data_IF_100889655090
#
_entry.id   IF_100889655090
#
_cell.length_a   1.000
_cell.length_b   1.000
_cell.length_c   1.000
_cell.angle_alpha   90.00
_cell.angle_beta   90.00
_cell.angle_gamma   90.00
#
_symmetry.space_group_name_H-M   'P 1'
#
loop_
_entity.id
_entity.type
_entity.pdbx_description
1 polymer ?
#
# COMPACT_ATOMS: atom_id res chain seq x y z
N UNK A 1 22.18 11.45 13.52
CA UNK A 1 20.87 11.94 12.44
C UNK A 1 20.02 11.05 12.88
N UNK A 2 18.62 11.59 13.08
CA UNK A 2 17.80 11.19 13.56
C UNK A 2 17.51 10.71 12.48
N UNK A 3 16.49 9.21 12.33
CA UNK A 3 16.27 8.70 11.52
C UNK A 3 14.55 8.82 10.94
N UNK A 4 14.73 9.06 9.49
CA UNK A 4 13.67 9.98 8.48
C UNK A 4 11.89 8.77 9.59
N UNK A 5 11.81 7.48 9.47
CA UNK A 5 11.07 6.35 9.92
C UNK A 5 11.06 7.20 11.28
N UNK A 6 12.05 7.39 12.51
CA UNK A 6 11.80 7.54 13.83
C UNK A 6 10.68 8.88 14.51
N UNK A 7 11.15 9.99 13.32
CA UNK A 7 10.40 11.03 13.24
C UNK A 7 9.24 11.14 12.67
N UNK A 8 8.56 10.46 11.54
CA UNK A 8 7.25 9.88 11.33
C UNK A 8 6.67 9.20 12.62
N UNK A 9 6.72 7.91 13.26
CA UNK A 9 6.41 7.22 13.82
C UNK A 9 5.77 8.02 14.82
N UNK A 10 7.16 9.24 15.88
CA UNK A 10 6.79 10.19 16.64
C UNK A 10 5.53 11.06 16.51
N UNK A 11 5.52 11.43 14.90
CA UNK A 11 4.47 12.40 14.82
C UNK A 11 3.16 12.17 14.41
N UNK A 12 3.18 10.52 14.17
CA UNK A 12 2.25 9.28 14.18
C UNK A 12 1.09 9.11 15.71
N UNK A 13 2.26 8.81 16.48
CA UNK A 13 1.41 8.77 17.81
C UNK A 13 1.02 9.79 18.40
N UNK A 14 1.12 11.38 18.43
CA UNK A 14 0.97 12.50 18.74
C UNK A 14 -0.19 13.00 18.18
N UNK A 15 -0.15 12.34 16.52
CA UNK A 15 -1.28 12.61 15.74
C UNK A 15 -2.89 11.48 16.41
N UNK A 16 -2.36 10.36 16.49
CA UNK A 16 -3.17 9.20 17.14
C UNK A 16 -3.46 9.65 18.32
N UNK A 17 -3.35 9.86 19.53
CA UNK A 17 -3.74 10.53 20.90
C UNK A 17 -4.31 11.75 20.68
N UNK A 18 -4.59 12.58 19.90
CA UNK A 18 -5.48 13.71 19.72
C UNK A 18 -6.42 13.20 18.86
N UNK A 19 -6.87 11.97 18.04
CA UNK A 19 -7.82 11.28 17.33
C UNK A 19 -8.45 10.67 18.10
N UNK A 20 -7.59 10.03 19.52
CA UNK A 20 -8.23 8.99 20.11
C UNK A 20 -9.10 9.87 20.74
N UNK A 21 -8.86 11.04 21.53
CA UNK A 21 -9.49 11.65 22.36
C UNK A 21 -10.85 12.47 21.12
N UNK A 22 -10.69 12.99 20.04
CA UNK A 22 -11.26 13.18 19.30
C UNK A 22 -13.24 12.26 19.19
N UNK A 23 -12.37 10.92 18.55
CA UNK A 23 -13.31 9.66 18.61
C UNK A 23 -14.19 9.52 19.48
N UNK A 24 -13.25 9.18 21.60
CA UNK A 24 -13.60 9.05 22.69
C UNK A 24 -15.17 10.46 22.96
N UNK A 25 -14.82 11.48 22.12
CA UNK A 25 -15.88 12.58 22.55
C UNK A 25 -16.99 12.38 21.61
N UNK A 26 -16.84 11.53 20.69
CA UNK A 26 -18.00 11.04 19.86
C UNK A 26 -18.80 10.25 20.24
N UNK A 27 -20.31 9.69 19.54
CA UNK A 27 -20.83 8.13 19.79
C UNK A 27 -19.81 7.53 18.97
N UNK A 28 -19.93 6.23 19.68
CA UNK A 28 -19.53 5.17 18.69
C UNK A 28 -19.86 5.02 17.69
N UNK A 29 -19.51 5.17 16.50
CA UNK A 29 -20.08 5.06 15.09
C UNK A 29 -19.47 3.62 14.94
N UNK A 30 -21.18 2.51 14.53
CA UNK A 30 -21.04 1.28 13.98
C UNK A 30 -19.83 1.00 12.66
N UNK A 31 -19.42 0.12 12.76
CA UNK A 31 -18.59 -0.09 11.62
C UNK A 31 -18.77 -1.63 11.15
N UNK A 32 -20.09 -2.14 10.19
CA UNK A 32 -20.71 -3.58 10.43
C UNK A 32 -19.07 -3.70 9.43
N UNK A 33 -19.03 -4.98 9.43
CA UNK A 33 -18.04 -6.36 8.81
C UNK A 33 -18.29 -6.04 7.08
N UNK A 34 -17.54 -5.59 5.99
CA UNK A 34 -17.98 -5.51 4.64
C UNK A 34 -16.84 -6.74 4.06
N UNK A 35 -16.71 -8.35 4.25
CA UNK A 35 -16.42 -9.39 3.66
C UNK A 35 -15.68 -8.71 2.56
N UNK A 36 -16.70 -8.81 1.39
CA UNK A 36 -16.90 -8.52 0.56
C UNK A 36 -15.23 -7.89 -0.60
N UNK A 37 -15.33 -6.67 0.74
CA UNK A 37 -13.89 -5.58 0.55
C UNK A 37 -13.00 -6.83 -0.07
N UNK A 38 -12.96 -7.22 1.51
CA UNK A 38 -11.66 -8.53 1.47
C UNK A 38 -11.21 -9.09 0.38
N UNK A 39 -12.56 -10.17 -0.24
CA UNK A 39 -12.75 -11.27 -1.19
C UNK A 39 -12.65 -10.61 -2.82
N UNK A 40 -12.66 -9.04 -3.02
CA UNK A 40 -12.36 -8.74 -3.60
C UNK A 40 -10.84 -8.09 -3.95
N UNK A 41 -10.14 -7.89 -3.30
CA UNK A 41 -9.04 -7.06 -3.03
C UNK A 41 -7.93 -8.40 -2.99
N UNK A 42 -8.33 -10.17 -2.27
CA UNK A 42 -7.68 -10.75 -2.31
C UNK A 42 -7.68 -11.61 -4.04
N UNK A 43 -8.71 -11.57 -4.25
CA UNK A 43 -8.83 -12.01 -5.94
C UNK A 43 -8.16 -10.94 -6.55
N UNK A 44 -8.23 -9.78 -6.90
CA UNK A 44 -7.63 -8.36 -7.87
C UNK A 44 -5.80 -8.55 -7.69
N UNK A 45 -5.11 -9.14 -6.45
CA UNK A 45 -3.82 -9.20 -6.69
C UNK A 45 -3.50 -10.23 -6.59
N UNK A 46 -3.90 -11.71 -6.52
CA UNK A 46 -3.44 -13.22 -6.70
C UNK A 46 -3.29 -13.22 -8.36
N UNK A 47 -2.10 -13.40 -8.61
CA UNK A 47 -1.39 -13.77 -9.66
C UNK A 47 -2.51 -15.10 -10.38
N UNK A 48 -2.87 -14.97 -11.59
CA UNK A 48 -3.53 -15.65 -12.92
C UNK A 48 -2.40 -17.14 -13.01
N UNK A 49 -2.29 -17.81 -13.14
CA UNK A 49 -1.56 -19.18 -13.81
C UNK A 49 -0.94 -18.64 -14.36
N UNK A 50 -0.06 -18.79 -14.85
CA UNK A 50 0.96 -18.29 -16.10
C UNK A 50 0.90 -16.93 -17.11
N UNK A 51 0.35 -15.53 -16.13
CA UNK A 51 -0.51 -14.32 -16.44
C UNK A 51 0.51 -13.65 -15.83
N UNK A 52 0.24 -12.24 -15.95
CA UNK A 52 1.67 -11.16 -15.47
C UNK A 52 1.26 -10.97 -14.07
N UNK A 53 2.37 -10.33 -13.52
CA UNK A 53 1.81 -9.58 -11.93
C UNK A 53 0.84 -9.12 -11.93
N UNK A 54 -0.21 -9.14 -11.17
CA UNK A 54 -1.11 -7.82 -10.73
C UNK A 54 -0.26 -6.46 -10.69
N UNK A 55 -1.14 -5.38 -10.78
CA UNK A 55 -0.11 -3.95 -10.78
C UNK A 55 -1.36 -3.36 -9.66
N UNK A 56 -0.48 -2.88 -8.62
CA UNK A 56 -1.01 -1.74 -7.69
C UNK A 56 -0.66 0.33 -8.14
N UNK A 57 -1.26 0.30 -8.81
CA UNK A 57 -1.13 1.96 -9.02
C UNK A 57 -0.52 2.87 -7.99
N UNK A 58 0.36 3.78 -7.68
CA UNK A 58 0.37 4.74 -6.59
C UNK A 58 0.00 5.88 -6.67
N UNK A 59 -0.62 6.76 -6.36
CA UNK A 59 -1.08 7.82 -6.49
C UNK A 59 0.00 8.54 -5.39
N UNK A 60 0.91 9.22 -5.64
CA UNK A 60 1.63 10.22 -4.54
C UNK A 60 2.61 10.93 -5.36
N UNK A 61 1.74 12.33 -4.79
CA UNK A 61 2.29 14.03 -5.11
C UNK A 61 4.03 14.10 -4.62
N UNK A 62 4.17 13.31 -4.05
CA UNK A 62 5.56 13.83 -2.75
C UNK A 62 6.22 12.40 -2.40
N UNK A 63 7.31 12.57 -2.25
CA UNK A 63 8.15 11.79 -1.21
C UNK A 63 9.37 12.31 -1.24
N UNK A 64 9.97 11.51 0.10
CA UNK A 64 11.28 12.43 1.01
C UNK A 64 12.05 11.76 -0.21
N UNK A 65 12.42 10.64 -0.92
CA UNK A 65 14.05 10.41 -1.68
C UNK A 65 13.83 11.26 -3.02
N UNK A 66 12.30 11.89 -3.41
CA UNK A 66 12.07 12.26 -4.92
C UNK A 66 11.83 13.92 -4.97
N UNK A 67 11.14 13.99 -3.45
CA UNK A 67 10.82 15.66 -3.25
C UNK A 67 9.36 15.78 -3.76
N UNK A 68 8.68 16.62 -4.68
CA UNK A 68 7.51 17.09 -5.28
C UNK A 68 7.66 16.18 -6.17
N UNK A 69 6.87 15.50 -7.00
CA UNK A 69 6.51 14.26 -8.01
C UNK A 69 6.15 15.06 -9.07
N UNK A 70 5.15 15.73 -8.52
CA UNK A 70 3.86 16.02 -9.53
C UNK A 70 3.30 17.21 -8.91
N UNK A 71 2.40 18.80 -8.99
CA UNK A 71 1.71 19.07 -8.19
C UNK A 71 0.22 18.33 -7.97
N UNK A 72 0.03 18.46 -6.92
CA UNK A 72 -1.57 17.75 -6.60
C UNK A 72 -2.39 18.48 -5.82
N UNK A 73 -3.77 17.83 -6.33
CA UNK A 73 -4.98 18.34 -5.96
C UNK A 73 -5.70 17.18 -5.63
N UNK A 74 -7.07 16.81 -4.84
CA UNK A 74 -8.26 15.60 -4.65
C UNK A 74 -8.37 15.64 -6.26
N UNK A 75 -8.63 16.48 -6.34
CA UNK A 75 -8.90 16.34 -8.28
C UNK A 75 -8.61 15.50 -8.93
N UNK A 76 -7.33 16.28 -9.03
CA UNK A 76 -6.28 15.34 -9.66
C UNK A 76 -5.91 14.04 -9.32
N UNK A 77 -5.92 13.65 -8.36
CA UNK A 77 -5.49 12.12 -7.52
C UNK A 77 -6.61 11.43 -7.81
N UNK A 78 -7.88 12.23 -8.54
CA UNK A 78 -8.80 11.30 -8.99
C UNK A 78 -9.37 10.97 -10.13
N UNK A 79 -8.61 11.90 -10.97
CA UNK A 79 -8.19 11.55 -12.48
C UNK A 79 -6.96 10.57 -12.53
N UNK A 80 -6.43 10.44 -11.88
CA UNK A 80 -4.93 9.70 -11.97
C UNK A 80 -5.22 8.55 -11.57
N UNK A 81 -6.28 8.04 -10.79
CA UNK A 81 -6.64 7.15 -10.53
C UNK A 81 -7.40 6.26 -11.50
N UNK A 82 -8.25 6.64 -11.66
CA UNK A 82 -9.22 6.63 -12.91
C UNK A 82 -8.95 6.34 -13.70
N UNK A 83 -7.49 6.89 -14.27
CA UNK A 83 -6.62 6.49 -15.02
C UNK A 83 -5.88 4.97 -15.37
N UNK A 84 -5.27 4.91 -14.07
CA UNK A 84 -5.00 3.75 -13.62
C UNK A 84 -5.52 2.15 -13.63
N UNK A 85 -7.27 2.78 -13.77
CA UNK A 85 -8.07 2.30 -13.50
C UNK A 85 -8.31 1.32 -14.97
N UNK A 86 -8.25 2.39 -15.75
CA UNK A 86 -8.64 2.31 -17.10
C UNK A 86 -7.29 1.66 -17.89
N UNK A 87 -6.44 2.01 -17.72
CA UNK A 87 -4.74 1.41 -17.63
C UNK A 87 -4.37 0.35 -17.08
N UNK A 88 -5.32 -0.80 -16.58
CA UNK A 88 -5.29 -1.98 -16.41
C UNK A 88 -4.45 -2.25 -14.89
N UNK A 89 -4.82 -1.10 -14.17
CA UNK A 89 -4.71 -1.55 -12.38
C UNK A 89 -5.48 -2.61 -11.89
N UNK A 90 -4.97 -3.11 -11.15
CA UNK A 90 -5.55 -4.71 -10.74
C UNK A 90 -6.06 -3.89 -9.15
N UNK A 91 -5.22 -2.57 -8.57
CA UNK A 91 -6.00 -1.79 -7.20
C UNK A 91 -4.81 -0.34 -7.74
N UNK A 92 -5.20 0.81 -6.70
CA UNK A 92 -5.11 1.95 -6.64
C UNK A 92 -4.18 2.06 -5.10
N UNK A 93 -3.13 2.49 -5.11
CA UNK A 93 -2.65 2.97 -4.00
C UNK A 93 -2.64 4.36 -3.53
N UNK A 94 -3.22 4.67 -2.49
CA UNK A 94 -3.23 6.27 -2.48
C UNK A 94 -2.50 6.56 -0.94
N UNK A 95 -1.73 7.72 -1.01
CA UNK A 95 -0.78 8.30 -0.03
C UNK A 95 -1.80 8.81 1.02
N UNK A 96 -1.84 8.42 2.55
CA UNK A 96 -2.95 9.31 3.16
C UNK A 96 -2.14 9.93 4.15
N UNK A 97 -0.86 10.47 4.07
CA UNK A 97 0.20 11.11 4.60
C UNK A 97 0.43 12.41 4.03
N UNK A 98 0.27 13.11 4.75
CA UNK A 98 -0.02 14.76 4.35
C UNK A 98 1.40 15.58 4.17
N UNK A 99 1.98 15.47 5.54
CA UNK A 99 3.53 16.39 5.67
C UNK A 99 4.41 15.58 4.56
N UNK A 100 5.00 14.16 4.46
CA UNK A 100 5.85 13.69 3.96
C UNK A 100 5.48 13.54 2.07
N UNK A 101 4.42 13.12 2.02
CA UNK A 101 3.87 12.29 1.02
C UNK A 101 2.72 13.25 0.31
N UNK A 102 1.90 14.38 0.87
CA UNK A 102 1.31 15.26 -0.12
C UNK A 102 0.41 14.40 0.08
N UNK A 103 -0.28 13.24 0.56
CA UNK A 103 -1.34 12.76 0.90
C UNK A 103 -2.51 13.15 2.04
N UNK A 104 -3.82 12.77 2.16
CA UNK A 104 -4.85 12.73 2.86
C UNK A 104 -5.95 11.48 2.87
N UNK A 105 -6.65 11.67 4.18
CA UNK A 105 -7.43 10.77 4.19
C UNK A 105 -8.57 11.08 3.53
N UNK A 106 -8.92 11.88 2.81
CA UNK A 106 -9.95 13.04 2.18
C UNK A 106 -10.06 12.49 0.51
N UNK A 107 -8.21 12.47 0.08
CA UNK A 107 -7.99 11.86 -0.99
C UNK A 107 -8.41 10.09 -1.27
N UNK A 108 -8.10 9.47 -0.23
CA UNK A 108 -8.49 7.95 -0.15
C UNK A 108 -9.84 7.73 -0.63
N UNK A 109 -10.96 8.34 0.25
CA UNK A 109 -12.29 8.86 0.73
C UNK A 109 -13.03 9.28 -1.01
N UNK A 110 -12.11 10.03 -1.77
CA UNK A 110 -12.90 10.45 -2.88
C UNK A 110 -12.21 9.33 -4.35
N UNK A 111 -11.59 9.27 -4.04
CA UNK A 111 -10.42 7.92 -4.81
C UNK A 111 -11.36 6.98 -4.77
N UNK A 112 -11.71 5.98 -3.68
CA UNK A 112 -12.58 4.91 -3.42
C UNK A 112 -14.12 5.37 -3.79
N UNK A 113 -14.35 6.27 -3.86
CA UNK A 113 -15.54 6.93 -4.49
C UNK A 113 -16.03 7.16 -5.82
N UNK A 114 -14.23 6.94 -6.53
CA UNK A 114 -14.18 7.68 -7.64
C UNK A 114 -13.98 6.04 -9.03
N UNK A 115 -13.17 4.89 -8.12
CA UNK A 115 -13.11 3.64 -9.33
C UNK A 115 -13.52 2.12 -8.61
N UNK A 116 -13.53 1.54 -9.04
CA UNK A 116 -14.08 0.04 -8.72
C UNK A 116 -13.20 -1.10 -8.44
N UNK A 117 -11.60 -0.56 -8.61
CA UNK A 117 -10.83 -1.53 -8.15
C UNK A 117 -10.66 -1.36 -6.72
N UNK A 118 -9.91 -2.16 -5.62
CA UNK A 118 -9.78 -2.03 -4.51
C UNK A 118 -8.62 -1.01 -4.35
N UNK A 119 -9.19 -0.51 -3.07
CA UNK A 119 -7.88 1.07 -3.07
C UNK A 119 -6.99 0.99 -1.49
N UNK A 120 -6.15 1.12 -1.44
CA UNK A 120 -5.02 0.87 -0.18
C UNK A 120 -5.01 1.86 -0.04
N UNK A 121 -5.53 1.98 1.54
CA UNK A 121 -4.71 2.96 2.49
C UNK A 121 -3.23 2.73 3.08
N UNK A 122 -2.67 4.02 1.94
CA UNK A 122 -1.35 3.91 2.28
C UNK A 122 -0.49 5.20 3.23
N UNK A 123 -0.65 5.05 4.34
CA UNK A 123 0.08 5.60 5.74
C UNK A 123 1.10 4.47 6.72
N UNK A 124 1.58 4.83 7.68
CA UNK A 124 2.43 4.15 8.61
C UNK A 124 1.19 4.65 9.70
N UNK A 125 0.77 3.01 9.84
CA UNK A 125 -0.66 2.56 10.84
C UNK A 125 0.08 2.07 11.86
N UNK A 126 -0.36 2.64 13.42
CA UNK A 126 0.58 2.56 14.55
C UNK A 126 -0.93 2.16 15.45
N UNK A 127 -2.13 2.26 15.20
CA UNK A 127 -3.45 2.54 15.88
C UNK A 127 -4.60 2.27 15.81
N UNK A 128 -5.46 1.33 16.39
CA UNK A 128 -6.67 0.93 15.53
C UNK A 128 -7.75 2.00 15.51
N UNK A 129 -7.44 3.28 15.36
CA UNK A 129 -8.07 4.59 15.11
C UNK A 129 -7.72 5.16 13.73
N UNK A 130 -6.75 4.28 13.12
CA UNK A 130 -6.13 4.78 11.71
C UNK A 130 -6.91 3.96 11.10
N UNK A 131 -7.07 2.27 11.20
CA UNK A 131 -8.20 1.34 10.90
C UNK A 131 -9.25 1.43 10.82
N UNK A 132 -10.05 2.03 11.86
CA UNK A 132 -11.43 2.61 11.65
C UNK A 132 -11.42 4.20 10.99
N UNK A 133 -10.46 4.73 10.66
CA UNK A 133 -10.44 5.86 9.60
C UNK A 133 -10.58 5.19 8.11
N UNK A 134 -9.54 4.26 8.15
CA UNK A 134 -9.35 3.51 6.65
C UNK A 134 -11.14 2.86 6.44
N UNK A 135 -11.39 2.39 7.40
CA UNK A 135 -12.97 1.88 6.96
C UNK A 135 -13.80 3.26 6.48
N UNK A 136 -13.87 4.02 7.52
CA UNK A 136 -14.48 5.07 7.01
C UNK A 136 -14.49 5.54 5.73
N UNK A 137 -13.03 5.99 5.28
CA UNK A 137 -12.90 6.27 4.09
C UNK A 137 -13.29 5.54 2.57
N UNK A 138 -13.72 4.34 3.09
CA UNK A 138 -13.80 3.36 1.92
C UNK A 138 -12.59 2.40 1.65
N UNK A 139 -11.15 2.28 2.17
CA UNK A 139 -10.72 1.78 1.75
C UNK A 139 -10.78 0.43 1.72
N UNK A 140 -10.20 -0.57 1.14
CA UNK A 140 -10.24 -2.19 1.38
C UNK A 140 -8.65 -2.75 1.57
N UNK A 141 -7.74 -2.27 1.42
CA UNK A 141 -6.46 -2.27 1.91
C UNK A 141 -6.01 -1.44 2.51
N UNK A 142 -5.05 -2.03 3.44
CA UNK A 142 -4.63 -1.04 4.70
C UNK A 142 -2.82 -1.63 4.68
N UNK A 143 -2.20 -0.56 4.70
CA UNK A 143 -0.66 -0.55 4.75
C UNK A 143 -0.38 -1.14 6.06
N UNK A 144 0.49 -2.18 7.14
CA UNK A 144 0.95 -2.37 8.38
C UNK A 144 3.03 -2.65 7.67
N UNK A 145 3.50 -1.62 8.68
CA UNK A 145 5.25 -2.21 8.57
C UNK A 145 5.74 -2.48 9.76
N UNK A 146 6.10 -3.82 9.30
CA UNK A 146 6.43 -4.34 10.18
C UNK A 146 7.81 -4.03 11.47
N UNK A 147 8.72 -3.61 10.74
CA UNK A 147 9.54 -2.78 11.38
C UNK A 147 9.39 -1.38 12.51
N UNK A 148 7.97 -1.05 12.43
CA UNK A 148 7.05 0.13 12.90
C UNK A 148 6.41 -0.38 14.09
N UNK A 149 6.45 -1.61 14.13
CA UNK A 149 5.10 -2.38 15.50
C UNK A 149 6.28 -3.52 16.00
N UNK A 150 5.77 -3.35 17.00
CA UNK A 150 6.12 -4.86 17.88
C UNK A 150 5.15 -5.87 17.58
N UNK A 151 5.20 -7.56 17.69
CA UNK A 151 4.44 -8.48 17.17
C UNK A 151 3.02 -8.54 17.68
N UNK A 152 3.10 -8.18 19.26
CA UNK A 152 1.91 -7.90 19.92
C UNK A 152 0.51 -6.89 19.32
N UNK A 153 1.49 -5.89 18.62
CA UNK A 153 0.40 -5.12 17.89
C UNK A 153 0.51 -5.15 16.34
N UNK A 154 1.04 -5.31 15.81
CA UNK A 154 1.35 -6.29 14.45
C UNK A 154 -0.25 -7.21 14.36
N UNK A 155 0.07 -7.88 15.32
CA UNK A 155 -0.50 -9.52 15.02
C UNK A 155 -2.42 -8.73 15.00
N UNK A 156 -2.24 -7.56 16.53
CA UNK A 156 -4.00 -6.94 17.16
C UNK A 156 -4.70 -6.02 15.45
N UNK A 157 -3.31 -5.37 15.00
CA UNK A 157 -3.96 -4.64 13.69
C UNK A 157 -4.29 -5.58 12.30
N UNK A 158 -3.59 -6.52 12.28
CA UNK A 158 -3.96 -7.90 11.35
C UNK A 158 -5.59 -8.17 11.71
N UNK A 159 -5.64 -8.67 13.01
CA UNK A 159 -6.75 -9.14 12.88
C UNK A 159 -7.99 -7.63 13.32
N UNK A 160 -7.87 -6.79 13.50
CA UNK A 160 -8.79 -5.52 13.75
C UNK A 160 -9.02 -5.23 12.03
N UNK A 161 -8.05 -5.05 11.16
CA UNK A 161 -8.29 -4.81 9.68
C UNK A 161 -9.32 -6.09 9.12
N UNK A 162 -8.92 -7.32 9.57
CA UNK A 162 -9.80 -8.11 8.73
C UNK A 162 -11.10 -8.53 9.23
N UNK A 163 -11.37 -8.27 10.60
CA UNK A 163 -12.15 -7.89 11.77
C UNK A 163 -13.37 -6.75 10.80
N UNK A 164 -13.48 -5.91 10.22
CA UNK A 164 -13.86 -5.36 9.35
C UNK A 164 -14.28 -5.26 7.89
N UNK A 165 -13.61 -6.81 7.00
CA UNK A 165 -13.66 -6.97 6.01
C UNK A 165 -12.96 -6.11 5.43
N UNK A 166 -11.62 -6.02 5.75
CA UNK A 166 -10.90 -5.04 4.79
C UNK A 166 -9.10 -6.18 4.74
N UNK A 167 -8.17 -5.72 3.97
CA UNK A 167 -7.13 -7.27 4.17
C UNK A 167 -6.07 -5.70 4.21
N UNK A 168 -4.98 -6.71 5.87
CA UNK A 168 -3.75 -5.61 5.23
C UNK A 168 -2.81 -6.19 4.59
N UNK A 169 -2.36 -4.92 3.73
CA UNK A 169 -0.78 -5.53 3.11
C UNK A 169 0.12 -4.97 4.19
N UNK A 170 0.91 -6.66 4.77
CA UNK A 170 1.71 -5.82 5.78
C UNK A 170 3.33 -6.05 4.26
N UNK A 171 3.72 -4.95 5.00
CA UNK A 171 4.86 -4.58 4.37
C UNK A 171 6.44 -4.90 5.18
N UNK A 172 7.13 -6.12 4.28
CA UNK A 172 8.69 -6.21 4.92
C UNK A 172 9.69 -5.61 4.07
N UNK A 173 11.00 -5.62 5.03
CA UNK A 173 12.00 -5.30 4.14
C UNK A 173 13.10 -6.18 4.19
N UNK A 174 13.28 -7.62 4.84
CA UNK A 174 14.14 -8.66 4.60
C UNK A 174 13.24 -9.97 5.23
N UNK A 175 14.37 -10.83 5.43
CA UNK A 175 13.04 -12.07 5.26
C UNK A 175 12.64 -12.43 6.98
N UNK A 176 13.28 -11.43 7.96
CA UNK A 176 13.33 -11.88 9.98
C UNK A 176 11.37 -11.49 9.63
N UNK A 177 11.72 -9.83 8.36
CA UNK A 177 10.52 -9.44 8.74
C UNK A 177 9.29 -10.52 8.02
N UNK A 178 8.90 -11.11 6.80
CA UNK A 178 9.08 -11.43 6.06
C UNK A 178 8.07 -12.85 6.85
N UNK A 179 9.40 -13.36 7.65
CA UNK A 179 8.65 -14.41 9.06
C UNK A 179 7.43 -13.94 10.13
N UNK A 180 7.56 -12.35 10.68
CA UNK A 180 7.67 -12.07 11.25
C UNK A 180 5.87 -11.65 10.68
N UNK A 181 5.38 -10.97 9.59
CA UNK A 181 4.40 -10.98 8.77
C UNK A 181 3.64 -12.29 8.48
N UNK A 182 4.25 -13.47 8.63
CA UNK A 182 4.01 -14.38 8.05
C UNK A 182 3.03 -14.88 9.90
N UNK A 183 3.88 -15.02 11.01
CA UNK A 183 3.16 -15.00 12.06
C UNK A 183 2.43 -14.60 12.58
N UNK A 184 1.96 -13.09 12.53
CA UNK A 184 0.91 -12.63 12.40
C UNK A 184 -0.27 -12.46 11.56
N UNK A 185 -0.42 -13.83 10.76
CA UNK A 185 -1.46 -14.39 9.94
C UNK A 185 -1.95 -13.13 9.02
N UNK A 186 -0.36 -12.64 8.32
CA UNK A 186 -1.17 -11.79 7.21
C UNK A 186 -1.53 -12.25 6.03
N UNK A 187 -2.60 -12.01 5.61
CA UNK A 187 -2.48 -12.97 3.70
C UNK A 187 -1.73 -12.37 2.67
N UNK A 188 -1.55 -11.07 2.98
CA UNK A 188 -0.90 -9.91 1.76
C UNK A 188 0.24 -9.92 2.14
N UNK A 189 1.47 -10.40 1.80
CA UNK A 189 2.66 -9.39 1.96
C UNK A 189 3.74 -8.91 0.89
N UNK A 190 4.10 -7.69 1.27
CA UNK A 190 4.73 -6.89 0.66
C UNK A 190 6.35 -6.90 0.51
N UNK A 191 6.90 -6.92 0.19
CA UNK A 191 8.57 -6.82 -0.25
C UNK A 191 8.90 -5.52 -0.46
N UNK A 192 9.25 -4.54 0.35
CA UNK A 192 10.15 -3.06 -0.29
C UNK A 192 11.31 -3.35 -0.65
N UNK A 193 11.71 -3.37 -2.19
CA UNK A 193 13.21 -3.08 -2.68
C UNK A 193 13.78 -1.97 -1.88
N UNK A 194 13.20 -1.15 -1.63
CA UNK A 194 13.68 0.39 -1.46
C UNK A 194 13.60 0.35 0.20
N UNK A 195 15.11 0.58 1.11
CA UNK A 195 15.09 0.85 2.21
C UNK A 195 14.71 2.12 2.55
N UNK A 196 14.15 2.43 3.71
CA UNK A 196 13.38 3.67 4.12
C UNK A 196 14.41 4.56 4.96
N UNK A 197 15.49 4.09 5.35
CA UNK A 197 16.89 4.93 6.16
C UNK A 197 17.23 5.39 4.93
N UNK A 198 17.90 4.62 3.90
CA UNK A 198 19.47 5.41 2.70
C UNK A 198 18.50 5.50 2.05
N UNK A 199 17.15 5.12 1.38
CA UNK A 199 16.26 5.18 0.27
C UNK A 199 16.93 4.85 -1.15
N UNK A 200 17.89 3.60 -0.65
CA UNK A 200 18.64 3.16 -1.50
C UNK A 200 17.35 1.55 -2.16
N UNK A 201 17.56 1.72 -3.07
CA UNK A 201 17.27 0.25 -4.11
C UNK A 201 17.72 -1.18 -4.09
N UNK A 202 17.41 -2.44 -3.68
CA UNK A 202 18.18 -3.36 -3.94
C UNK A 202 16.99 -4.25 -4.67
N UNK A 203 16.84 -4.74 -5.73
CA UNK A 203 15.88 -5.28 -6.16
C UNK A 203 16.07 -7.24 -6.02
N UNK A 204 17.51 -7.54 -6.22
CA UNK A 204 17.73 -8.73 -5.80
C UNK A 204 17.78 -9.22 -4.42
N UNK A 205 18.20 -8.44 -3.48
CA UNK A 205 17.33 -8.99 -1.68
C UNK A 205 16.20 -8.96 -1.34
N UNK A 206 15.65 -8.16 -2.67
CA UNK A 206 14.08 -7.91 -2.65
C UNK A 206 13.42 -9.35 -3.15
N UNK A 207 13.71 -9.58 -4.26
CA UNK A 207 13.64 -10.96 -5.41
C UNK A 207 13.80 -12.34 -4.30
N UNK A 208 14.52 -12.29 -3.46
CA UNK A 208 14.75 -13.44 -2.49
C UNK A 208 14.21 -13.15 -1.82
N UNK A 209 13.86 -11.94 -0.47
CA UNK A 209 12.65 -12.43 0.14
C UNK A 209 11.18 -12.21 -0.58
N UNK A 210 10.88 -12.14 -1.51
CA UNK A 210 9.37 -12.45 -2.12
C UNK A 210 9.22 -13.88 -2.27
N UNK A 211 10.70 -14.06 -2.23
CA UNK A 211 10.57 -15.80 -3.10
C UNK A 211 10.02 -16.83 -1.33
N UNK A 212 10.73 -16.38 -0.27
CA UNK A 212 10.29 -16.83 0.78
C UNK A 212 8.99 -16.90 1.33
N UNK A 213 8.11 -15.96 0.97
CA UNK A 213 6.59 -15.76 0.74
C UNK A 213 5.85 -16.79 0.87
N UNK A 214 4.83 -17.82 1.40
CA UNK A 214 4.13 -18.64 1.47
C UNK A 214 3.44 -18.87 0.17
N UNK A 215 3.09 -19.75 -0.20
CA UNK A 215 2.07 -19.37 -1.62
C UNK A 215 0.74 -19.48 -1.58
N UNK A 216 0.41 -19.76 -0.04
CA UNK A 216 -0.96 -19.11 0.21
C UNK A 216 -1.16 -18.10 0.50
N UNK A 217 -0.23 -16.88 0.77
CA UNK A 217 -0.28 -15.48 0.67
C UNK A 217 -0.29 -14.95 -0.80
N UNK A 218 -0.57 -13.91 -0.80
CA UNK A 218 -0.36 -12.78 -1.50
C UNK A 218 1.18 -12.12 -1.52
N UNK A 219 1.93 -12.11 -2.92
CA UNK A 219 3.11 -11.88 -2.48
C UNK A 219 3.62 -10.46 -3.52
N UNK A 220 4.05 -9.37 -2.75
CA UNK A 220 3.45 -8.15 -3.74
C UNK A 220 4.96 -7.49 -3.73
N UNK A 221 5.58 -7.30 -5.04
CA UNK A 221 7.43 -6.63 -4.79
C UNK A 221 7.00 -5.21 -4.90
N UNK A 222 7.46 -4.17 -4.40
CA UNK A 222 7.59 -3.05 -4.13
C UNK A 222 8.60 -2.30 -4.13
N UNK A 223 8.42 -1.24 -5.16
CA UNK A 223 9.23 -0.35 -5.52
C UNK A 223 10.58 -0.92 -6.68
N UNK A 224 11.45 -0.01 -7.06
CA UNK A 224 12.28 -0.52 -7.78
C UNK A 224 11.45 -0.87 -9.67
N UNK A 225 10.33 -0.69 -9.68
CA UNK A 225 10.34 -1.33 -10.92
C UNK A 225 10.16 0.19 -12.10
N UNK A 226 10.19 0.14 -13.13
CA UNK A 226 10.81 2.02 -13.45
C UNK A 226 10.27 1.06 -15.25
N UNK A 227 10.52 -0.07 -15.60
CA UNK A 227 10.62 -0.37 -17.11
C UNK A 227 9.87 -1.65 -17.11
N UNK A 228 9.33 -1.61 -18.59
CA UNK A 228 9.19 -2.90 -19.20
C UNK A 228 10.21 -3.91 -18.50
N UNK A 229 11.32 -3.88 -18.54
CA UNK A 229 12.40 -4.78 -18.03
C UNK A 229 12.16 -4.83 -17.01
N UNK A 230 12.31 -3.84 -16.19
CA UNK A 230 12.04 -4.51 -14.36
C UNK A 230 10.70 -5.33 -14.11
N UNK A 231 10.01 -4.87 -14.73
CA UNK A 231 8.31 -5.74 -15.21
C UNK A 231 8.23 -6.92 -15.05
N UNK A 232 9.38 -7.48 -16.05
CA UNK A 232 9.52 -8.57 -16.96
C UNK A 232 10.14 -9.37 -15.69
N UNK A 233 11.20 -9.13 -15.23
CA UNK A 233 12.63 -9.52 -14.20
C UNK A 233 11.42 -10.03 -13.04
N UNK A 234 10.81 -8.87 -12.62
CA UNK A 234 9.22 -9.32 -11.22
C UNK A 234 8.87 -10.55 -11.62
N UNK A 235 8.56 -10.74 -13.22
CA UNK A 235 7.20 -11.88 -13.53
C UNK A 235 7.42 -12.97 -13.61
N UNK A 236 8.94 -13.14 -13.72
CA UNK A 236 9.57 -14.25 -14.04
C UNK A 236 9.71 -14.67 -12.36
N UNK A 237 9.81 -14.21 -11.34
CA UNK A 237 9.72 -14.62 -10.00
C UNK A 237 8.46 -15.12 -9.33
N UNK A 238 8.69 -15.11 -7.93
CA UNK A 238 7.06 -15.72 -7.01
C UNK A 238 6.12 -14.16 -7.09
N UNK A 239 6.15 -12.97 -7.46
CA UNK A 239 5.73 -12.29 -7.02
C UNK A 239 3.97 -12.29 -7.76
N UNK A 240 2.79 -12.18 -6.75
CA UNK A 240 1.58 -12.23 -7.55
C UNK A 240 1.36 -10.59 -8.16
N UNK A 241 1.90 -9.76 -7.20
CA UNK A 241 1.82 -8.06 -7.17
C UNK A 241 2.86 -7.39 -7.65
N UNK A 242 2.96 -6.40 -8.40
CA UNK A 242 4.10 -5.49 -7.67
C UNK A 242 3.15 -3.55 -7.62
N UNK A 243 3.57 -3.02 -6.90
CA UNK A 243 3.50 -1.65 -6.40
C UNK A 243 4.41 -0.58 -7.32
N UNK A 244 3.35 0.02 -8.30
CA UNK A 244 4.47 1.14 -9.00
C UNK A 244 3.77 2.59 -8.63
N UNK A 245 4.58 3.40 -8.46
CA UNK A 245 4.08 4.52 -7.80
C UNK A 245 5.19 5.47 -8.79
N UNK A 246 6.47 5.71 -8.52
CA UNK A 246 6.76 7.12 -8.84
C UNK A 246 7.01 7.09 -10.27
N UNK A 247 7.90 5.70 -11.07
CA UNK A 247 7.62 5.81 -12.40
C UNK A 247 6.14 6.43 -13.45
N UNK A 248 4.92 5.93 -12.63
CA UNK A 248 3.67 6.45 -13.24
C UNK A 248 3.57 7.95 -12.92
N UNK A 249 3.82 8.14 -11.97
CA UNK A 249 3.56 10.05 -11.36
C UNK A 249 4.46 10.77 -12.21
N UNK A 250 5.44 10.18 -12.80
CA UNK A 250 6.41 11.15 -13.66
C UNK A 250 5.67 11.50 -15.06
N UNK A 251 5.66 10.27 -15.56
CA UNK A 251 4.99 10.47 -16.67
C UNK A 251 3.82 11.29 -17.05
N UNK A 252 3.76 11.99 -18.48
CA UNK A 252 2.66 13.13 -18.80
C UNK A 252 1.25 12.23 -18.48
N UNK A 253 0.83 11.23 -19.35
CA UNK A 253 0.11 10.57 -18.81
C UNK A 253 0.06 9.29 -17.95
N UNK A 254 -0.55 9.19 -16.63
CA UNK A 254 -0.03 8.09 -16.04
C UNK A 254 -0.94 6.94 -16.11
N UNK A 255 -1.95 7.15 -16.49
CA UNK A 255 -2.35 6.03 -16.90
C UNK A 255 -2.26 5.19 -18.32
N UNK A 256 -1.85 5.98 -18.72
CA UNK A 256 -1.60 5.61 -20.42
C UNK A 256 -0.17 4.86 -20.31
N UNK A 257 0.44 5.10 -19.16
CA UNK A 257 2.24 4.44 -19.07
C UNK A 257 2.01 3.52 -18.31
N UNK A 258 1.05 2.99 -17.68
CA UNK A 258 0.48 1.76 -16.68
C UNK A 258 0.17 1.28 -17.90
N UNK A 259 -0.43 1.20 -19.14
CA UNK A 259 -1.16 0.39 -20.01
C UNK A 259 0.05 -0.33 -20.87
N UNK A 260 0.95 0.88 -21.26
CA UNK A 260 2.01 0.38 -21.92
C UNK A 260 2.89 -0.44 -21.33
N UNK A 261 3.44 -0.66 -20.05
CA UNK A 261 3.74 -1.15 -19.20
C UNK A 261 3.16 -2.37 -19.18
N UNK A 262 1.67 -2.82 -19.25
CA UNK A 262 1.03 -3.68 -18.99
C UNK A 262 0.97 -5.04 -20.26
N UNK A 263 0.40 -3.69 -21.58
CA UNK A 263 1.27 -4.56 -22.76
C UNK A 263 2.17 -4.99 -23.41
N UNK A 264 3.51 -5.04 -22.65
CA UNK A 264 4.48 -5.24 -22.86
C UNK A 264 4.99 -6.68 -22.06
N UNK A 265 4.36 -7.07 -21.03
CA UNK A 265 4.71 -8.06 -20.33
C UNK A 265 3.90 -9.41 -20.49
#
# INVERSE_FOLDING_TARGET
MTDYLSAILARKRRENTRRRRHVAAMRSVERPPQPERSERALRALRRAPGGPPSVIAEVKFRSPSAGEIRPGSPGEGVRIARGYERGGASAVSVLADGPGFGGSPLLVRRVAGAVSVPVLYKVFVLDPVQVDLAYDVGAALVLLLVRALEDPDLRALVQRIRSLGMEPVVEAANSDEVDRAVAAGSTIIGVNARDLSTFGVDRDAARACVARIPEECVAVFMSGVRSVGDLRDVAQGRADAVLIGEELMRSEDPGARLSELLSSV
#
